data_IF_515239234979
#
_entry.id   IF_515239234979
#
_cell.length_a   1.000
_cell.length_b   1.000
_cell.length_c   1.000
_cell.angle_alpha   90.00
_cell.angle_beta   90.00
_cell.angle_gamma   90.00
#
_symmetry.space_group_name_H-M   'P 1'
#
loop_
_entity.id
_entity.type
_entity.pdbx_description
1 polymer ?
#
# COMPACT_ATOMS: atom_id res chain seq x y z
N UNK A 1 -27.02 23.15 6.65
CA UNK A 1 -26.06 21.83 6.22
C UNK A 1 -26.56 20.51 5.49
N UNK A 2 -26.00 20.54 4.84
CA UNK A 2 -26.18 19.49 3.59
C UNK A 2 -26.06 18.42 4.44
N UNK A 3 -27.38 17.04 4.22
CA UNK A 3 -27.45 15.74 4.43
C UNK A 3 -26.32 15.66 4.16
N UNK A 4 -25.55 15.28 3.29
CA UNK A 4 -24.02 14.68 3.03
C UNK A 4 -23.16 15.09 3.68
N UNK A 5 -23.15 16.77 4.31
CA UNK A 5 -22.12 16.92 5.30
C UNK A 5 -22.10 15.88 6.88
N UNK A 6 -23.83 15.86 6.90
CA UNK A 6 -23.83 15.19 8.37
C UNK A 6 -23.49 13.54 8.26
N UNK A 7 -23.69 13.33 7.39
CA UNK A 7 -23.19 11.79 6.22
C UNK A 7 -21.77 11.53 6.68
N UNK A 8 -20.98 12.56 6.17
CA UNK A 8 -19.94 12.89 6.66
C UNK A 8 -18.81 12.40 7.73
N UNK A 9 -19.57 13.43 8.88
CA UNK A 9 -19.41 13.55 10.79
C UNK A 9 -19.67 12.09 10.95
N UNK A 10 -21.09 11.47 10.51
CA UNK A 10 -21.17 9.96 11.22
C UNK A 10 -20.22 9.26 10.75
N UNK A 11 -20.16 9.09 9.76
CA UNK A 11 -18.84 8.10 9.25
C UNK A 11 -17.49 8.61 9.34
N UNK A 12 -17.06 9.39 9.52
CA UNK A 12 -15.87 9.84 10.32
C UNK A 12 -16.08 8.98 11.82
N UNK A 13 -17.38 9.62 12.71
CA UNK A 13 -16.92 8.96 14.02
C UNK A 13 -17.28 7.66 14.00
N UNK A 14 -18.19 7.23 13.09
CA UNK A 14 -18.66 5.86 13.11
C UNK A 14 -16.59 4.90 12.81
N UNK A 15 -15.82 5.31 12.21
CA UNK A 15 -14.95 5.28 11.13
C UNK A 15 -13.98 4.89 12.98
N UNK A 16 -13.51 5.84 13.00
CA UNK A 16 -13.15 5.60 14.84
C UNK A 16 -13.08 4.78 15.68
N UNK A 17 -14.60 4.66 15.90
CA UNK A 17 -15.02 3.88 17.09
C UNK A 17 -14.61 2.54 16.37
N UNK A 18 -14.68 2.18 15.18
CA UNK A 18 -14.42 0.97 15.28
C UNK A 18 -13.31 0.66 14.67
N UNK A 19 -12.72 1.62 14.73
CA UNK A 19 -10.81 1.07 14.42
C UNK A 19 -10.37 1.04 15.87
N UNK A 20 -11.26 1.85 16.70
CA UNK A 20 -10.68 1.69 18.68
C UNK A 20 -11.15 0.22 19.27
N UNK A 21 -12.87 -0.41 18.48
CA UNK A 21 -12.94 -1.56 18.95
C UNK A 21 -12.07 -2.94 17.90
N UNK A 22 -11.39 -2.63 16.62
CA UNK A 22 -11.03 -3.56 16.40
C UNK A 22 -9.28 -3.70 16.93
N UNK A 23 -8.95 -2.63 17.28
CA UNK A 23 -7.14 -2.27 17.46
C UNK A 23 -7.19 -3.20 19.27
N UNK A 24 -8.33 -3.19 20.30
CA UNK A 24 -8.57 -3.52 21.03
C UNK A 24 -8.68 -5.36 21.03
N UNK A 25 -9.44 -5.82 19.96
CA UNK A 25 -9.76 -6.82 19.82
C UNK A 25 -8.33 -7.73 19.27
N UNK A 26 -7.73 -6.88 18.44
CA UNK A 26 -7.18 -7.18 17.87
C UNK A 26 -5.02 -7.69 18.89
N UNK A 27 -5.24 -6.71 19.85
CA UNK A 27 -4.13 -6.89 20.53
C UNK A 27 -4.55 -7.58 21.48
N UNK A 28 -5.67 -8.57 21.97
CA UNK A 28 -6.11 -9.28 22.81
C UNK A 28 -6.01 -10.61 22.27
N UNK A 29 -6.18 -10.86 20.82
CA UNK A 29 -5.92 -11.95 20.04
C UNK A 29 -4.48 -12.78 19.78
N UNK A 30 -4.00 -11.46 19.02
CA UNK A 30 -3.16 -12.13 17.94
C UNK A 30 -1.85 -11.61 18.82
N UNK A 31 -1.94 -10.64 19.84
CA UNK A 31 -0.07 -10.42 20.56
C UNK A 31 0.24 -11.63 21.18
N UNK A 32 -0.96 -12.66 21.43
CA UNK A 32 -0.40 -13.71 22.39
C UNK A 32 0.52 -14.92 21.97
N UNK A 33 0.43 -14.94 20.21
CA UNK A 33 1.02 -16.08 19.74
C UNK A 33 2.26 -16.05 19.10
N UNK A 34 3.14 -16.31 19.41
CA UNK A 34 4.59 -15.87 18.10
C UNK A 34 4.36 -17.14 17.30
N UNK A 35 4.98 -16.18 15.99
CA UNK A 35 4.61 -16.80 15.04
C UNK A 35 6.46 -16.87 14.15
N UNK A 36 7.01 -17.61 14.35
CA UNK A 36 8.44 -18.31 14.01
C UNK A 36 8.17 -18.20 12.17
N UNK A 37 7.17 -18.05 11.66
CA UNK A 37 7.14 -18.18 10.25
C UNK A 37 6.40 -17.37 9.50
N UNK A 38 7.02 -17.26 8.09
CA UNK A 38 6.72 -16.32 6.85
C UNK A 38 4.69 -16.12 6.78
N UNK A 39 3.82 -15.75 6.96
CA UNK A 39 2.60 -15.55 6.69
C UNK A 39 2.93 -14.71 5.87
N UNK A 40 1.87 -14.82 4.29
CA UNK A 40 1.47 -13.68 3.81
C UNK A 40 0.37 -12.86 3.83
N UNK A 41 0.57 -11.74 3.26
CA UNK A 41 -0.21 -11.36 4.04
C UNK A 41 -2.08 -11.50 3.37
N UNK A 42 -1.84 -12.25 2.51
CA UNK A 42 -3.01 -12.96 1.66
C UNK A 42 -3.70 -14.01 2.61
N UNK A 43 -2.64 -14.77 2.84
CA UNK A 43 -2.86 -15.91 3.84
C UNK A 43 -4.02 -15.10 5.35
N UNK A 44 -3.89 -14.41 5.16
CA UNK A 44 -3.76 -13.56 7.00
C UNK A 44 -5.55 -12.99 6.26
N UNK A 45 -5.72 -12.94 5.19
CA UNK A 45 -6.93 -12.00 4.20
C UNK A 45 -8.39 -13.30 4.72
N UNK A 46 -8.00 -14.62 4.69
CA UNK A 46 -8.34 -16.27 4.58
C UNK A 46 -9.60 -15.70 6.00
N UNK A 47 -8.68 -15.30 6.78
CA UNK A 47 -9.33 -15.34 8.57
C UNK A 47 -10.60 -14.04 8.38
N UNK A 48 -11.42 -14.68 8.81
CA UNK A 48 -12.87 -14.14 8.94
C UNK A 48 -12.62 -12.46 9.36
N UNK A 49 -11.65 -12.26 10.23
CA UNK A 49 -11.48 -10.92 10.83
C UNK A 49 -10.45 -10.13 9.72
N UNK A 50 -9.65 -11.14 8.67
CA UNK A 50 -8.38 -10.27 8.29
C UNK A 50 -9.11 -9.28 7.23
N UNK A 51 -10.09 -8.94 6.12
CA UNK A 51 -10.65 -8.06 5.85
C UNK A 51 -11.37 -6.71 6.70
N UNK A 52 -11.88 -7.13 7.44
CA UNK A 52 -12.44 -6.18 8.57
C UNK A 52 -11.20 -5.47 8.79
N UNK A 53 -10.30 -6.17 9.60
CA UNK A 53 -9.05 -5.25 9.91
C UNK A 53 -8.19 -4.53 8.90
N UNK A 54 -7.96 -5.04 7.57
CA UNK A 54 -7.65 -4.53 6.30
C UNK A 54 -7.75 -3.34 5.94
N UNK A 55 -9.44 -3.66 6.19
CA UNK A 55 -10.19 -2.20 5.68
C UNK A 55 -9.89 -0.78 6.87
N UNK A 56 -10.16 -1.28 8.01
CA UNK A 56 -9.82 -0.50 8.73
C UNK A 56 -8.26 0.40 9.41
N UNK A 57 -7.56 -0.78 8.86
CA UNK A 57 -5.74 0.14 9.81
C UNK A 57 -5.33 -0.04 7.89
N UNK A 58 -5.57 -0.43 7.34
CA UNK A 58 -4.44 -0.36 6.15
C UNK A 58 -5.87 -0.24 4.69
N UNK A 59 -6.70 0.66 4.65
CA UNK A 59 -7.73 0.52 3.48
C UNK A 59 -6.86 0.66 2.14
N UNK A 60 -6.19 1.31 1.77
CA UNK A 60 -5.27 0.87 0.66
C UNK A 60 -4.69 0.03 -0.05
N UNK A 61 -4.96 -0.98 -0.37
CA UNK A 61 -4.13 -2.51 -0.50
C UNK A 61 -3.07 -2.05 -1.64
N UNK A 62 -2.20 -2.74 -1.42
CA UNK A 62 -0.81 -2.63 -2.16
C UNK A 62 -1.14 -3.85 -3.13
N UNK A 63 -1.84 -3.48 -3.88
CA UNK A 63 -1.94 -4.61 -5.27
C UNK A 63 -0.49 -5.37 -6.23
N UNK A 64 0.13 -4.28 -5.95
CA UNK A 64 1.49 -4.61 -6.38
C UNK A 64 2.69 -5.37 -6.01
N UNK A 65 1.94 -4.92 -4.79
CA UNK A 65 3.51 -5.24 -3.62
C UNK A 65 3.58 -6.86 -3.14
N UNK A 66 4.00 -8.00 -3.50
CA UNK A 66 4.08 -9.28 -2.36
C UNK A 66 4.58 -8.82 -1.04
N UNK A 67 3.86 -8.97 -0.06
CA UNK A 67 4.18 -8.80 1.26
C UNK A 67 3.82 -9.82 2.19
N UNK A 68 4.70 -10.18 3.11
CA UNK A 68 5.29 -11.33 3.86
C UNK A 68 5.57 -10.40 5.39
N UNK A 69 5.01 -11.50 6.50
CA UNK A 69 5.46 -10.41 7.68
C UNK A 69 4.91 -12.09 8.46
N UNK A 70 6.06 -11.98 9.88
CA UNK A 70 6.55 -12.86 10.77
C UNK A 70 6.19 -11.81 12.36
N UNK A 71 5.96 -12.72 13.15
CA UNK A 71 5.91 -12.19 14.41
C UNK A 71 3.95 -12.15 14.88
N UNK A 72 4.01 -12.06 16.30
CA UNK A 72 4.85 -11.41 17.04
C UNK A 72 6.19 -11.96 17.35
N UNK A 73 7.25 -11.95 17.33
CA UNK A 73 8.61 -12.32 17.96
C UNK A 73 8.92 -11.31 19.05
N UNK A 74 9.87 -12.37 20.37
CA UNK A 74 10.73 -10.91 21.16
C UNK A 74 12.22 -11.06 20.73
N UNK A 75 12.51 -9.94 20.71
CA UNK A 75 13.85 -9.35 20.40
C UNK A 75 14.31 -8.94 21.80
N UNK A 76 15.46 -9.21 21.70
CA UNK A 76 16.39 -8.58 23.24
C UNK A 76 17.20 -7.38 22.77
N UNK A 77 18.13 -7.90 21.48
CA UNK A 77 19.53 -7.26 21.28
C UNK A 77 19.39 -6.57 19.95
N UNK A 78 18.68 -7.86 18.82
CA UNK A 78 19.37 -7.48 17.36
C UNK A 78 18.64 -8.71 16.79
N UNK A 79 18.28 -8.19 15.41
CA UNK A 79 17.85 -8.77 14.36
C UNK A 79 18.98 -9.25 13.06
N UNK A 80 19.28 -9.80 12.66
CA UNK A 80 20.50 -9.90 11.55
C UNK A 80 19.51 -11.15 10.11
N UNK A 81 19.51 -10.34 9.12
CA UNK A 81 18.95 -10.80 8.10
C UNK A 81 19.74 -10.20 6.96
N UNK A 82 19.61 -11.50 5.85
CA UNK A 82 20.40 -11.64 4.12
C UNK A 82 19.32 -11.13 3.36
N UNK A 83 19.56 -10.16 2.81
CA UNK A 83 19.02 -10.20 1.25
C UNK A 83 19.39 -10.74 -0.04
N UNK A 84 20.48 -10.95 0.27
CA UNK A 84 21.02 -11.63 -1.01
C UNK A 84 20.45 -12.43 -2.06
N UNK A 85 19.35 -13.53 -1.51
CA UNK A 85 18.41 -13.77 -2.29
C UNK A 85 17.60 -12.97 -3.12
N UNK A 86 16.75 -11.99 -2.15
CA UNK A 86 15.89 -11.11 -2.29
C UNK A 86 15.89 -10.03 -3.34
N UNK A 87 17.44 -9.53 -3.58
CA UNK A 87 17.79 -8.90 -4.15
C UNK A 87 17.83 -9.58 -5.90
N UNK A 88 18.40 -10.13 -5.64
CA UNK A 88 18.51 -11.06 -6.96
C UNK A 88 16.88 -11.18 -7.78
N UNK A 89 15.59 -11.29 -7.04
CA UNK A 89 14.11 -11.69 -7.01
C UNK A 89 13.99 -10.51 -7.29
N UNK A 90 13.77 -9.59 -6.93
CA UNK A 90 12.68 -8.32 -6.77
C UNK A 90 13.69 -7.17 -7.41
N UNK A 91 13.30 -6.17 -8.00
CA UNK A 91 13.67 -4.68 -8.34
C UNK A 91 13.78 -3.94 -7.39
N UNK A 92 12.98 -4.07 -6.26
CA UNK A 92 12.45 -3.41 -5.25
C UNK A 92 11.99 -4.02 -3.69
N UNK A 93 12.44 -3.63 -2.89
CA UNK A 93 12.53 -4.30 -1.28
C UNK A 93 12.54 -2.96 -0.51
N UNK A 94 11.57 -3.46 0.53
CA UNK A 94 11.16 -2.95 1.58
C UNK A 94 11.37 -4.03 3.30
N UNK A 95 12.01 -3.71 3.97
CA UNK A 95 12.05 -4.40 5.29
C UNK A 95 11.11 -3.30 6.50
N UNK A 96 10.51 -3.81 6.97
CA UNK A 96 9.77 -2.82 8.18
C UNK A 96 9.65 -3.62 10.05
N UNK A 97 10.77 -3.10 10.79
CA UNK A 97 9.92 -3.74 12.24
C UNK A 97 9.27 -2.69 12.63
N UNK A 98 8.19 -3.46 13.18
CA UNK A 98 7.34 -2.93 13.73
C UNK A 98 6.68 -3.40 15.83
N UNK A 99 7.62 -1.88 15.99
CA UNK A 99 7.25 -2.25 17.98
C UNK A 99 5.35 -2.67 18.27
N UNK A 100 5.63 -3.63 19.12
CA UNK A 100 4.22 -4.28 19.09
C UNK A 100 3.86 -3.33 20.69
N UNK A 101 2.46 -3.56 21.18
CA UNK A 101 1.48 -3.26 20.02
C UNK A 101 1.02 -2.10 19.49
N UNK A 102 1.80 -0.76 19.58
CA UNK A 102 1.12 0.04 18.91
C UNK A 102 1.66 0.05 17.53
N UNK A 103 2.15 -0.69 16.87
CA UNK A 103 2.87 -1.00 15.49
C UNK A 103 3.38 0.31 15.05
N UNK A 104 4.22 0.84 16.20
CA UNK A 104 5.23 2.00 16.07
C UNK A 104 6.62 1.59 14.89
N UNK A 105 6.80 1.89 13.70
CA UNK A 105 7.86 1.60 13.26
C UNK A 105 9.58 1.63 13.89
N UNK A 106 9.85 0.92 13.79
CA UNK A 106 11.05 0.79 15.12
C UNK A 106 11.97 1.10 14.02
N UNK A 107 12.40 0.30 12.39
CA UNK A 107 13.53 0.73 11.68
C UNK A 107 12.38 -0.32 10.45
N UNK A 108 13.42 0.74 9.44
CA UNK A 108 13.06 0.42 8.24
C UNK A 108 14.92 0.40 7.36
N UNK A 109 14.13 -0.86 6.30
CA UNK A 109 15.34 -1.08 5.47
C UNK A 109 14.96 -1.06 4.58
N UNK A 110 15.61 -0.47 3.07
CA UNK A 110 15.36 -0.71 1.26
C UNK A 110 16.47 -1.42 0.75
N UNK A 111 15.95 -2.06 -0.44
CA UNK A 111 17.00 -2.08 -1.50
C UNK A 111 17.78 -0.81 -1.66
N UNK A 112 17.80 0.57 -1.03
CA UNK A 112 18.55 1.32 -1.32
C UNK A 112 19.58 2.05 -0.52
N UNK A 113 19.55 1.21 0.50
CA UNK A 113 20.61 1.51 1.81
C UNK A 113 21.91 0.67 1.63
N UNK A 114 22.80 0.79 1.98
CA UNK A 114 24.29 0.53 1.74
C UNK A 114 24.16 -0.79 1.41
N UNK A 115 25.42 -0.95 0.57
CA UNK A 115 25.47 -2.31 -0.42
C UNK A 115 25.96 -3.47 0.62
N UNK A 116 25.60 -3.60 1.94
CA UNK A 116 25.58 -4.91 2.65
C UNK A 116 24.60 -5.52 2.32
N UNK A 117 24.90 -6.21 1.59
CA UNK A 117 23.50 -7.86 1.51
C UNK A 117 22.84 -8.03 2.96
N UNK A 118 23.93 -8.53 3.83
CA UNK A 118 23.68 -8.58 5.28
C UNK A 118 23.22 -7.73 6.39
N UNK A 119 22.39 -7.21 7.12
CA UNK A 119 22.01 -6.24 7.80
C UNK A 119 22.27 -7.15 8.92
N UNK A 120 22.72 -6.53 10.10
CA UNK A 120 22.51 -6.37 11.90
C UNK A 120 21.96 -5.28 12.62
N UNK A 121 20.31 -5.23 12.76
CA UNK A 121 19.93 -4.15 13.46
C UNK A 121 19.99 -4.38 14.84
N UNK A 122 20.11 -3.47 15.82
CA UNK A 122 20.35 -3.57 16.86
C UNK A 122 19.37 -2.83 17.68
N UNK A 123 18.14 -2.80 18.18
CA UNK A 123 16.66 -2.98 18.50
C UNK A 123 16.52 -2.98 20.10
N UNK A 124 16.03 -2.15 20.57
CA UNK A 124 15.26 -2.30 22.25
C UNK A 124 14.37 -3.45 22.84
N UNK A 125 14.44 -4.16 23.72
CA UNK A 125 13.86 -5.04 24.09
C UNK A 125 12.75 -4.95 23.95
N UNK A 126 12.15 -5.42 23.26
CA UNK A 126 10.40 -5.35 22.54
C UNK A 126 9.78 -6.95 22.17
N UNK A 127 8.58 -6.55 22.05
CA UNK A 127 7.92 -7.67 21.02
C UNK A 127 7.64 -6.97 19.83
N UNK A 128 7.96 -7.72 18.37
CA UNK A 128 7.79 -6.79 17.36
C UNK A 128 7.04 -8.06 16.21
N UNK A 129 6.69 -7.15 14.98
CA UNK A 129 6.30 -7.97 13.76
C UNK A 129 7.17 -6.88 12.93
N UNK A 130 7.72 -8.44 12.07
CA UNK A 130 8.42 -8.07 10.64
C UNK A 130 7.68 -8.39 9.70
N UNK A 131 8.09 -7.34 8.36
CA UNK A 131 7.13 -6.98 7.64
C UNK A 131 8.29 -6.80 5.92
N UNK A 132 7.83 -7.73 5.39
CA UNK A 132 8.62 -8.07 4.25
C UNK A 132 7.76 -7.42 2.91
N UNK A 133 8.03 -6.38 2.19
CA UNK A 133 7.34 -6.08 1.18
C UNK A 133 8.37 -6.41 -0.26
N UNK A 134 8.41 -6.96 -1.46
CA UNK A 134 8.89 -7.12 -2.59
C UNK A 134 7.67 -6.42 -3.83
N UNK A 135 8.34 -6.04 -4.70
CA UNK A 135 7.56 -5.17 -5.89
C UNK A 135 8.41 -6.20 -7.34
N UNK A 136 7.66 -6.59 -8.08
CA UNK A 136 8.25 -7.04 -8.56
C UNK A 136 9.29 -8.64 -8.49
N UNK A 137 8.27 -9.37 -7.98
CA UNK A 137 9.32 -10.76 -7.34
C UNK A 137 9.03 -11.58 -8.43
N UNK A 138 10.18 -12.75 -8.64
CA UNK A 138 10.52 -13.15 -9.88
C UNK A 138 10.24 -14.58 -9.18
N UNK A 139 9.55 -15.72 -9.75
CA UNK A 139 9.20 -16.84 -8.83
C UNK A 139 10.19 -17.99 -9.52
N UNK A 140 10.71 -19.16 -9.43
CA UNK A 140 10.55 -19.40 -7.46
C UNK A 140 11.32 -18.26 -6.56
N UNK A 141 10.74 -17.74 -5.44
CA UNK A 141 11.65 -17.46 -4.22
C UNK A 141 11.52 -17.95 -2.77
N UNK A 142 12.36 -17.90 -2.25
CA UNK A 142 12.47 -18.30 -1.28
C UNK A 142 12.85 -17.24 0.03
N UNK A 143 12.10 -16.71 0.94
CA UNK A 143 12.12 -15.51 1.96
C UNK A 143 12.81 -16.01 2.54
N UNK A 144 13.67 -14.44 3.22
CA UNK A 144 15.07 -15.03 3.80
C UNK A 144 14.76 -15.21 5.47
N UNK A 145 15.45 -16.08 5.86
CA UNK A 145 15.70 -16.33 6.95
C UNK A 145 16.40 -14.83 8.04
N UNK A 146 15.90 -15.07 9.19
CA UNK A 146 15.85 -14.03 10.54
C UNK A 146 16.80 -14.72 11.56
N UNK A 147 17.86 -13.89 11.92
CA UNK A 147 18.34 -14.35 13.01
C UNK A 147 17.79 -13.96 13.93
N UNK A 148 17.71 -13.83 15.51
CA UNK A 148 17.25 -13.11 16.51
C UNK A 148 18.30 -13.60 17.54
N UNK A 149 18.70 -12.30 18.36
CA UNK A 149 19.20 -12.36 19.27
C UNK A 149 20.71 -13.45 18.98
N UNK A 150 21.57 -13.23 18.08
CA UNK A 150 22.88 -14.05 18.11
C UNK A 150 22.15 -15.94 18.01
N UNK A 151 20.84 -16.23 17.14
CA UNK A 151 20.77 -17.23 16.98
C UNK A 151 19.67 -17.97 17.65
N UNK A 152 19.43 -17.18 18.61
CA UNK A 152 18.12 -17.54 19.50
C UNK A 152 16.70 -18.40 18.82
N UNK A 153 16.45 -17.16 18.22
CA UNK A 153 15.33 -17.07 17.58
C UNK A 153 15.99 -16.93 15.92
N UNK A 154 14.97 -18.17 14.70
CA UNK A 154 15.05 -18.17 13.79
C UNK A 154 13.70 -18.20 12.86
N UNK A 155 13.61 -17.06 12.79
CA UNK A 155 12.66 -17.41 11.39
C UNK A 155 12.56 -17.87 9.83
N UNK A 156 12.24 -19.12 10.23
CA UNK A 156 12.12 -20.14 9.06
C UNK A 156 12.49 -19.45 7.32
N UNK A 157 13.02 -19.92 6.70
CA UNK A 157 13.13 -19.95 5.08
C UNK A 157 11.90 -20.02 4.52
N UNK A 158 11.12 -19.44 3.88
CA UNK A 158 9.78 -19.96 3.20
C UNK A 158 9.68 -19.89 1.74
N UNK A 159 10.10 -21.52 0.80
CA UNK A 159 10.10 -21.46 -0.63
C UNK A 159 8.85 -21.00 -1.11
N UNK A 160 8.60 -20.12 -2.31
CA UNK A 160 7.49 -19.97 -2.73
C UNK A 160 7.36 -20.34 -4.56
N UNK A 161 7.22 -21.62 -4.54
CA UNK A 161 7.03 -22.53 -6.33
C UNK A 161 6.65 -21.23 -7.17
N UNK A 162 5.20 -21.21 -6.73
CA UNK A 162 4.03 -19.71 -7.89
C UNK A 162 3.83 -18.87 -7.14
N UNK A 163 3.48 -17.96 -8.50
CA UNK A 163 2.90 -16.49 -8.12
C UNK A 163 1.45 -16.62 -7.52
N UNK A 164 1.82 -16.73 -6.22
CA UNK A 164 0.09 -16.25 -5.53
C UNK A 164 -0.39 -14.99 -6.16
N UNK A 165 -1.39 -15.08 -6.35
CA UNK A 165 -1.65 -14.18 -6.90
C UNK A 165 -1.84 -13.19 -5.15
N UNK A 166 -1.28 -11.39 -6.06
CA UNK A 166 -1.07 -10.69 -4.57
C UNK A 166 -2.03 -10.67 -4.22
N UNK A 167 -3.01 -10.14 -4.60
CA UNK A 167 -4.90 -10.35 -3.95
C UNK A 167 -5.64 -11.15 -5.11
N UNK A 168 -6.38 -12.27 -4.25
CA UNK A 168 -7.16 -12.49 -5.25
C UNK A 168 -8.50 -11.80 -6.12
N UNK A 169 -8.99 -12.75 -7.11
CA UNK A 169 -10.22 -11.81 -7.40
C UNK A 169 -11.05 -11.76 -7.05
N UNK A 170 -11.13 -12.36 -6.09
CA UNK A 170 -12.63 -12.57 -4.72
C UNK A 170 -12.56 -10.97 -4.09
N UNK A 171 -11.23 -10.54 -3.87
CA UNK A 171 -11.71 -8.89 -3.33
C UNK A 171 -11.58 -7.94 -4.01
N UNK A 172 -11.20 -8.12 -5.62
CA UNK A 172 -11.08 -7.30 -6.48
C UNK A 172 -12.82 -7.28 -6.96
N UNK A 173 -12.83 -6.22 -7.19
CA UNK A 173 -14.54 -5.52 -7.08
C UNK A 173 -15.57 -5.81 -6.84
N UNK A 174 -14.93 -5.87 -5.30
CA UNK A 174 -16.04 -6.21 -4.25
C UNK A 174 -16.94 -4.71 -3.91
N UNK A 175 -18.00 -4.68 -3.04
CA UNK A 175 -18.83 -3.87 -3.09
C UNK A 175 -19.47 -3.94 -1.92
N UNK A 176 -19.34 -2.97 -0.63
CA UNK A 176 -20.11 -3.10 0.64
C UNK A 176 -20.30 -1.89 0.93
N UNK A 177 -22.40 -1.73 1.33
CA UNK A 177 -22.06 -0.89 1.84
C UNK A 177 -21.90 -0.24 3.25
N UNK A 178 -21.72 -1.54 3.71
CA UNK A 178 -21.02 -0.86 5.30
C UNK A 178 -19.36 -0.62 4.98
N UNK A 179 -18.86 -1.24 4.31
CA UNK A 179 -17.22 -0.83 3.75
C UNK A 179 -17.41 0.83 3.25
N UNK A 180 -18.42 1.38 2.30
CA UNK A 180 -18.87 2.25 1.98
C UNK A 180 -19.18 3.82 2.96
N UNK A 181 -19.64 3.04 4.07
CA UNK A 181 -20.52 4.13 5.06
C UNK A 181 -18.95 3.99 5.95
N UNK A 182 -18.15 3.20 5.99
CA UNK A 182 -17.37 3.29 6.86
C UNK A 182 -15.83 4.37 6.60
N UNK A 183 -16.01 4.43 5.21
CA UNK A 183 -14.91 5.40 4.19
C UNK A 183 -15.66 6.24 3.49
N UNK A 184 -16.94 6.54 3.76
CA UNK A 184 -17.75 7.78 3.36
C UNK A 184 -16.77 9.00 3.60
N UNK A 185 -16.40 9.49 4.62
CA UNK A 185 -15.41 10.61 5.46
C UNK A 185 -14.31 11.29 4.24
N UNK A 186 -13.59 10.02 3.65
CA UNK A 186 -12.43 9.83 3.07
C UNK A 186 -13.37 10.91 1.65
N UNK A 187 -13.81 9.68 0.81
CA UNK A 187 -14.56 10.06 -0.62
C UNK A 187 -15.35 11.21 -0.41
N UNK A 188 -15.70 11.76 0.35
CA UNK A 188 -16.63 12.96 0.55
C UNK A 188 -15.70 14.19 0.57
N UNK A 189 -14.64 13.96 1.72
CA UNK A 189 -13.08 14.65 1.63
C UNK A 189 -12.45 14.99 0.14
N UNK A 190 -12.73 13.80 -0.50
CA UNK A 190 -11.44 13.71 -1.99
C UNK A 190 -12.89 14.35 -2.60
N UNK A 191 -13.84 14.61 -3.18
CA UNK A 191 -14.58 14.76 -4.05
C UNK A 191 -14.99 16.09 -3.77
N UNK A 192 -14.97 16.74 -2.70
CA UNK A 192 -15.77 18.15 -2.20
C UNK A 192 -14.92 18.89 -1.75
N UNK A 193 -13.25 18.40 -1.23
CA UNK A 193 -12.51 19.12 -0.53
C UNK A 193 -11.65 20.10 -1.67
N UNK A 194 -12.29 21.42 -1.72
CA UNK A 194 -11.80 21.94 -2.67
C UNK A 194 -10.32 22.24 -3.33
N UNK A 195 -9.29 22.26 -2.48
CA UNK A 195 -7.99 22.32 -2.79
C UNK A 195 -6.83 22.34 -1.78
N UNK A 196 -7.19 22.10 -0.42
CA UNK A 196 -5.84 21.05 0.34
C UNK A 196 -6.69 19.97 1.15
N UNK A 197 -6.33 18.97 0.79
CA UNK A 197 -6.43 17.57 1.88
C UNK A 197 -5.63 17.66 2.73
N UNK A 198 -6.34 18.04 4.08
CA UNK A 198 -5.13 18.12 5.06
C UNK A 198 -4.29 17.19 5.23
N UNK A 199 -3.13 17.20 6.14
CA UNK A 199 -2.07 16.66 6.12
C UNK A 199 -2.48 15.22 7.00
N UNK A 200 -3.76 15.51 7.44
CA UNK A 200 -4.02 14.54 8.16
C UNK A 200 -5.07 13.39 7.54
N UNK A 201 -5.92 14.29 6.92
CA UNK A 201 -6.71 12.91 6.10
C UNK A 201 -5.16 12.55 5.13
N UNK A 202 -4.46 13.19 4.61
CA UNK A 202 -3.34 12.05 3.50
C UNK A 202 -2.45 10.70 4.67
N UNK A 203 -2.11 10.73 5.84
CA UNK A 203 -1.82 10.30 6.87
C UNK A 203 -2.87 9.22 7.01
N UNK A 204 -4.48 9.66 7.17
CA UNK A 204 -5.41 8.47 7.49
C UNK A 204 -5.64 7.89 5.80
N UNK A 205 -5.32 8.63 4.87
CA UNK A 205 -5.51 7.81 3.37
C UNK A 205 -4.14 6.60 2.97
N UNK A 206 -2.90 7.53 3.15
CA UNK A 206 -1.74 6.67 3.04
C UNK A 206 -2.02 5.47 3.28
N UNK A 207 -1.38 4.19 2.52
CA UNK A 207 -0.72 3.13 3.39
C UNK A 207 0.57 3.52 4.15
N UNK A 208 0.30 3.15 5.25
CA UNK A 208 1.68 3.24 6.20
C UNK A 208 2.76 2.20 5.64
N UNK A 209 4.40 2.23 5.25
CA UNK A 209 5.38 1.41 5.09
C UNK A 209 6.01 1.40 3.74
N UNK A 210 6.35 2.48 3.73
CA UNK A 210 8.03 2.77 3.05
C UNK A 210 7.78 4.09 3.01
N UNK A 211 8.51 4.53 3.68
CA UNK A 211 9.28 6.28 3.74
C UNK A 211 9.01 6.63 2.72
N UNK A 212 10.13 5.76 1.16
CA UNK A 212 10.97 6.24 -0.17
C UNK A 212 9.57 5.96 -0.62
N UNK A 213 8.92 6.14 -0.90
CA UNK A 213 7.42 5.75 -1.93
C UNK A 213 6.98 7.22 -2.30
N UNK A 214 6.91 7.35 -3.25
CA UNK A 214 6.41 8.36 -3.35
C UNK A 214 4.60 8.49 -4.09
N UNK A 215 3.49 9.26 -3.42
CA UNK A 215 2.01 9.00 -3.59
C UNK A 215 1.45 10.01 -4.44
N UNK A 216 0.82 9.72 -5.52
CA UNK A 216 -0.09 11.20 -6.06
C UNK A 216 -1.36 10.15 -6.10
N UNK A 217 -2.27 10.96 -5.79
CA UNK A 217 -3.87 10.18 -5.37
C UNK A 217 -4.91 11.60 -5.37
N UNK A 218 -6.08 10.72 -5.98
CA UNK A 218 -7.13 11.62 -6.15
C UNK A 218 -8.73 11.08 -5.93
N UNK A 219 -9.47 11.76 -6.71
CA UNK A 219 -10.72 11.22 -6.75
C UNK A 219 -11.48 11.14 -8.15
N UNK A 220 -12.09 10.38 -8.33
CA UNK A 220 -12.70 9.85 -10.00
C UNK A 220 -14.46 9.64 -9.84
N UNK A 221 -14.93 10.10 -11.18
CA UNK A 221 -16.22 9.56 -10.95
C UNK A 221 -16.12 8.18 -12.07
N UNK A 222 -17.51 7.39 -11.89
CA UNK A 222 -17.78 6.08 -12.69
C UNK A 222 -17.66 6.63 -14.17
N UNK A 223 -17.13 5.62 -15.25
CA UNK A 223 -16.86 5.63 -16.49
C UNK A 223 -15.59 7.04 -16.67
N UNK A 224 -14.82 7.57 -15.64
CA UNK A 224 -13.47 7.91 -16.00
C UNK A 224 -12.52 7.20 -16.40
N UNK A 225 -11.65 7.74 -17.07
CA UNK A 225 -10.06 7.58 -17.49
C UNK A 225 -9.15 7.93 -16.59
N UNK A 226 -7.83 7.47 -16.10
CA UNK A 226 -7.09 8.04 -15.54
C UNK A 226 -5.67 7.88 -16.66
N UNK A 227 -5.29 9.09 -16.74
CA UNK A 227 -4.47 9.37 -17.68
C UNK A 227 -3.27 9.69 -17.01
N UNK A 228 -2.29 9.12 -17.25
CA UNK A 228 -0.56 9.64 -16.40
C UNK A 228 0.51 9.85 -17.52
N UNK A 229 1.00 11.15 -17.62
CA UNK A 229 1.88 11.68 -18.42
C UNK A 229 2.85 11.32 -17.46
N UNK A 230 4.20 11.00 -17.97
CA UNK A 230 5.51 10.41 -17.89
C UNK A 230 6.75 11.53 -18.32
N UNK A 231 7.19 12.45 -17.40
CA UNK A 231 7.42 13.37 -17.96
C UNK A 231 9.16 13.11 -17.82
N UNK A 232 9.25 12.08 -17.04
CA UNK A 232 11.27 11.53 -16.90
C UNK A 232 10.83 10.10 -17.10
N UNK A 233 11.84 9.41 -18.32
CA UNK A 233 12.01 8.62 -18.24
C UNK A 233 12.95 7.67 -17.69
N UNK A 234 14.41 8.15 -16.97
CA UNK A 234 15.67 7.83 -16.66
C UNK A 234 15.68 6.43 -15.98
N UNK A 235 14.65 5.67 -15.96
CA UNK A 235 14.65 4.19 -15.28
C UNK A 235 15.02 4.40 -13.93
N UNK A 236 14.53 5.33 -13.38
CA UNK A 236 15.13 5.15 -12.28
C UNK A 236 14.40 5.07 -10.67
N UNK A 237 12.74 4.88 -11.31
CA UNK A 237 11.95 4.33 -10.46
C UNK A 237 10.70 3.27 -11.02
N UNK A 238 9.77 3.04 -10.04
CA UNK A 238 8.53 2.70 -10.99
C UNK A 238 7.50 2.59 -10.62
N UNK A 239 6.53 2.80 -11.13
CA UNK A 239 4.89 3.38 -11.01
C UNK A 239 4.05 2.28 -11.09
N UNK A 240 3.38 2.49 -9.98
CA UNK A 240 2.05 1.27 -10.22
C UNK A 240 0.34 2.52 -10.10
N UNK A 241 -0.22 2.02 -10.53
CA UNK A 241 -1.50 2.47 -10.47
C UNK A 241 -2.96 1.77 -9.26
N UNK A 242 -2.95 2.29 -8.67
CA UNK A 242 -4.78 1.46 -8.22
C UNK A 242 -5.93 1.89 -8.23
N UNK A 243 -6.90 2.17 -8.59
CA UNK A 243 -8.30 2.66 -7.96
C UNK A 243 -9.10 1.22 -7.49
N UNK A 244 -9.53 1.97 -6.66
CA UNK A 244 -10.59 2.14 -5.73
C UNK A 244 -11.87 2.43 -5.71
N UNK A 245 -12.72 1.73 -5.72
CA UNK A 245 -14.27 2.49 -5.25
C UNK A 245 -14.64 2.81 -3.83
N UNK A 246 -15.97 3.33 -4.20
CA UNK A 246 -16.14 3.91 -2.73
C UNK A 246 -16.20 3.06 -1.25
N UNK A 247 -15.99 1.45 -1.28
CA UNK A 247 -16.00 0.82 -0.38
C UNK A 247 -14.45 0.42 -0.30
N UNK A 248 -13.53 1.23 -0.94
CA UNK A 248 -12.17 0.97 -0.65
C UNK A 248 -11.65 -0.30 -1.06
N UNK A 249 -12.18 -1.48 -2.05
CA UNK A 249 -11.73 -2.00 -2.75
C UNK A 249 -11.13 -1.72 -4.07
N UNK A 250 -10.39 -2.39 -4.03
CA UNK A 250 -9.54 -2.53 -5.66
C UNK A 250 -10.65 -3.20 -7.04
N UNK A 251 -10.93 -1.81 -7.88
CA UNK A 251 -11.74 -2.23 -9.29
C UNK A 251 -10.41 -2.26 -10.16
N UNK A 252 -9.35 -1.54 -10.50
CA UNK A 252 -7.97 -1.04 -11.10
C UNK A 252 -6.73 -1.41 -10.69
N UNK A 253 -5.97 -2.59 -11.41
CA UNK A 253 -4.57 -2.53 -10.67
C UNK A 253 -3.79 -2.84 -11.79
N UNK A 254 -2.46 -1.65 -11.83
CA UNK A 254 -1.58 -2.13 -12.79
C UNK A 254 -0.07 -1.50 -13.17
N UNK A 255 0.97 -2.04 -12.88
CA UNK A 255 2.21 -1.83 -13.03
C UNK A 255 2.13 -0.41 -14.87
N UNK A 256 2.41 0.82 -14.68
CA UNK A 256 2.73 1.90 -15.05
C UNK A 256 4.22 1.54 -16.34
N UNK A 257 3.78 0.83 -17.63
CA UNK A 257 5.67 1.05 -18.21
C UNK A 257 5.73 2.52 -18.19
N UNK A 258 7.62 2.53 -18.23
CA UNK A 258 7.89 3.59 -17.87
C UNK A 258 9.07 4.14 -19.00
N UNK A 259 9.40 2.98 -19.90
CA UNK A 259 9.73 3.13 -20.95
C UNK A 259 8.70 2.91 -22.16
N UNK A 260 9.18 3.60 -23.49
CA UNK A 260 8.20 3.38 -24.59
C UNK A 260 7.15 4.73 -24.72
N UNK A 261 5.98 4.82 -23.84
CA UNK A 261 5.44 5.53 -23.32
C UNK A 261 4.99 6.68 -23.11
N UNK A 262 4.88 7.87 -23.44
CA UNK A 262 4.65 9.18 -23.05
C UNK A 262 3.17 9.21 -21.99
N UNK A 263 2.01 8.45 -22.27
CA UNK A 263 1.27 8.82 -21.80
C UNK A 263 0.26 7.24 -22.06
N UNK A 264 0.24 7.00 -20.18
CA UNK A 264 -0.59 6.16 -19.79
C UNK A 264 -2.02 5.93 -19.94
N UNK A 265 -2.51 4.91 -19.96
CA UNK A 265 -4.03 5.41 -20.17
C UNK A 265 -4.58 3.82 -19.43
N UNK A 266 -5.55 4.02 -18.41
CA UNK A 266 -6.36 3.23 -18.01
C UNK A 266 -7.34 2.92 -18.26
N UNK A 267 -7.84 1.47 -17.96
CA UNK A 267 -9.03 1.05 -18.21
C UNK A 267 -10.47 1.99 -17.88
N UNK A 268 -11.66 2.08 -18.31
CA UNK A 268 -13.03 3.05 -18.19
C UNK A 268 -12.59 2.36 -16.72
N UNK A 269 -13.12 3.35 -15.72
CA UNK A 269 -13.26 2.83 -14.02
C UNK A 269 -14.77 2.37 -13.94
N UNK A 270 -15.07 1.13 -13.32
CA UNK A 270 -16.96 0.57 -13.47
C UNK A 270 -17.63 1.49 -12.61
N UNK A 271 -16.76 2.21 -10.68
CA UNK A 271 -17.64 2.79 -10.14
C UNK A 271 -16.87 4.40 -9.47
N UNK A 272 -17.51 4.73 -8.44
CA UNK A 272 -17.32 6.37 -8.17
C UNK A 272 -15.95 5.91 -7.22
N UNK A 273 -14.87 6.24 -6.88
CA UNK A 273 -13.49 6.21 -6.09
C UNK A 273 -12.82 7.19 -6.22
N UNK A 274 -11.35 6.50 -5.65
CA UNK A 274 -10.03 7.14 -5.98
C UNK A 274 -9.10 6.48 -6.38
N UNK A 275 -8.23 7.14 -7.23
CA UNK A 275 -7.08 6.27 -7.52
C UNK A 275 -5.57 6.60 -6.37
N UNK A 276 -4.42 5.88 -6.44
CA UNK A 276 -3.94 5.87 -5.85
C UNK A 276 -2.37 5.70 -6.64
N UNK A 277 -1.89 6.37 -7.27
CA UNK A 277 -0.16 6.37 -8.28
C UNK A 277 0.70 5.78 -7.01
N UNK A 278 1.63 5.07 -6.93
CA UNK A 278 3.06 4.74 -6.23
C UNK A 278 3.67 4.94 -7.27
N UNK A 279 5.11 5.73 -6.70
CA UNK A 279 6.23 6.05 -7.70
C UNK A 279 7.57 5.41 -6.96
N UNK A 280 7.93 4.28 -7.05
CA UNK A 280 8.91 4.17 -5.98
C UNK A 280 10.40 4.00 -6.48
N UNK A 281 11.15 5.05 -5.81
CA UNK A 281 12.74 5.28 -6.69
C UNK A 281 13.90 3.42 -6.70
N UNK A 282 14.34 3.31 -7.96
CA UNK A 282 15.46 2.30 -7.71
C UNK A 282 16.36 2.44 -7.56
N UNK A 283 17.07 3.98 -7.43
CA UNK A 283 18.05 4.84 -6.98
C UNK A 283 18.35 5.02 -5.59
N UNK A 284 19.31 5.60 -5.45
CA UNK A 284 18.99 6.94 -3.96
C UNK A 284 19.41 8.16 -4.47
N UNK A 285 18.50 8.62 -3.28
CA UNK A 285 19.02 10.38 -3.61
C UNK A 285 18.21 11.03 -4.50
N UNK A 286 16.78 10.07 -4.84
CA UNK A 286 15.71 10.52 -5.30
C UNK A 286 14.55 11.51 -4.31
N UNK A 287 14.05 12.48 -4.20
CA UNK A 287 13.31 12.84 -3.06
C UNK A 287 12.09 12.74 -3.86
N UNK A 288 11.03 12.87 -2.85
CA UNK A 288 9.56 12.83 -3.01
C UNK A 288 9.13 14.08 -3.84
N UNK A 289 9.59 15.49 -4.31
CA UNK A 289 9.16 16.63 -4.85
C UNK A 289 9.88 15.92 -6.12
N UNK A 290 11.29 15.21 -6.38
CA UNK A 290 11.50 15.04 -7.79
C UNK A 290 10.61 14.20 -8.45
N UNK A 291 10.43 12.81 -7.32
CA UNK A 291 9.51 11.78 -8.10
C UNK A 291 8.05 12.32 -8.47
N UNK A 292 7.57 13.23 -7.83
CA UNK A 292 6.16 13.92 -8.17
C UNK A 292 6.34 15.08 -9.87
N UNK A 293 7.47 15.13 -9.77
CA UNK A 293 7.36 15.80 -10.75
C UNK A 293 7.75 14.88 -12.10
N UNK A 294 7.88 14.15 -12.61
CA UNK A 294 8.42 13.04 -13.22
C UNK A 294 7.30 12.77 -13.79
N UNK A 295 5.93 12.83 -12.68
CA UNK A 295 4.45 12.15 -13.41
C UNK A 295 3.62 13.05 -13.07
N UNK A 296 2.52 13.53 -13.63
CA UNK A 296 1.32 14.47 -14.06
C UNK A 296 -0.17 13.35 -14.62
N UNK A 297 -1.04 13.44 -13.37
CA UNK A 297 -1.99 12.78 -13.24
C UNK A 297 -2.95 13.49 -13.82
N UNK A 298 -4.02 13.11 -14.87
CA UNK A 298 -5.61 14.03 -15.26
C UNK A 298 -6.45 12.86 -15.25
N UNK A 299 -7.46 13.00 -14.94
CA UNK A 299 -8.67 12.64 -14.86
C UNK A 299 -9.65 12.92 -15.78
N UNK A 300 -10.59 12.05 -16.81
CA UNK A 300 -11.31 12.57 -17.41
C UNK A 300 -12.82 11.12 -17.18
N UNK A 301 -13.71 12.44 -17.45
CA UNK A 301 -15.48 11.84 -17.66
C UNK A 301 -15.64 11.29 -18.76
N UNK A 302 -16.33 10.36 -18.88
CA UNK A 302 -16.93 10.05 -20.02
C UNK A 302 -15.82 8.95 -20.81
N UNK A 303 -16.72 7.97 -21.92
CA UNK A 303 -16.25 7.83 -23.57
C UNK A 303 -15.59 8.86 -24.10
N UNK A 304 -14.08 8.66 -24.36
CA UNK A 304 -13.77 10.09 -25.51
C UNK A 304 -14.48 9.27 -26.61
N UNK A 305 -15.26 10.59 -27.01
CA UNK A 305 -16.20 10.67 -28.32
C UNK A 305 -14.99 10.61 -29.34
N UNK A 306 -14.63 9.49 -29.96
CA UNK A 306 -13.01 10.15 -31.02
C UNK A 306 -13.37 11.02 -32.40
N UNK A 307 -14.42 11.52 -32.18
CA UNK A 307 -15.27 12.68 -33.23
C UNK A 307 -15.10 14.16 -32.59
N UNK A 308 -15.17 13.74 -31.34
CA UNK A 308 -15.22 15.63 -30.67
C UNK A 308 -14.10 15.93 -30.23
N UNK A 309 -13.73 16.88 -30.48
CA UNK A 309 -12.45 18.31 -30.08
C UNK A 309 -13.08 18.93 -28.80
N UNK A 310 -13.92 18.10 -28.03
CA UNK A 310 -14.08 19.12 -26.26
C UNK A 310 -14.42 17.95 -25.73
N UNK A 311 -12.70 17.51 -24.87
CA UNK A 311 -12.91 16.55 -23.27
C UNK A 311 -12.70 17.84 -22.47
N UNK A 312 -13.63 17.92 -21.79
CA UNK A 312 -14.17 18.38 -20.55
C UNK A 312 -12.94 17.97 -19.43
N UNK A 313 -11.74 18.81 -19.53
CA UNK A 313 -11.05 18.80 -18.67
C UNK A 313 -11.20 18.47 -17.21
N UNK A 314 -11.62 17.37 -16.59
CA UNK A 314 -11.41 17.64 -14.90
C UNK A 314 -10.35 17.70 -13.89
N UNK A 315 -10.53 18.81 -13.28
CA UNK A 315 -9.57 19.55 -12.84
C UNK A 315 -8.10 18.66 -11.91
N UNK A 316 -6.75 19.21 -12.79
CA UNK A 316 -5.37 18.56 -12.37
C UNK A 316 -5.06 18.96 -10.44
N UNK A 317 -5.00 18.12 -9.77
CA UNK A 317 -4.70 18.31 -8.28
C UNK A 317 -2.76 18.30 -8.77
N UNK A 318 -2.55 19.54 -8.77
CA UNK A 318 -1.71 20.13 -8.32
C UNK A 318 -1.30 19.91 -6.53
#
# INVERSE_FOLDING_TARGET
>A
MSINYFKYKASYIFNRLLKAYFRMLFQTLLLKKESKIWKLYIERLQHPLGIPYAMLNAPRWNTHAFIASAGPVTINESITIDFSEVNMLCSSWTFILYKLPANVTSKVISCLDDSTLCHKVNVERGSYSVVLRCYELKYPVELPELIIDNGKVVIEKRLLLNKTPVYPDTIMTKESKFYSFVHYYLHYAFRYGKRSINRNLEFEYLPVGNPETTFLFGYYNRNSIVYVDILDRAGSFLIFITCYNESSFPVYSEKIPVYGIDLYKSALLPANGTYLIRIIPLVKGLTSEMLKKCVKVNVVEGIPDMNAGNVKKVAVQK
#
